data_IF_177438458179
#
_entry.id   IF_177438458179
#
_cell.length_a   1.000
_cell.length_b   1.000
_cell.length_c   1.000
_cell.angle_alpha   90.00
_cell.angle_beta   90.00
_cell.angle_gamma   90.00
#
_symmetry.space_group_name_H-M   'P 1'
#
loop_
_entity.id
_entity.type
_entity.pdbx_description
1 polymer ?
#
# COMPACT_ATOMS: atom_id res chain seq x y z
N UNK A 1 -34.43 -11.43 0.65
CA UNK A 1 -33.23 -10.90 0.85
C UNK A 1 -31.72 -11.24 -0.37
N UNK A 2 -31.92 -10.82 -1.34
CA UNK A 2 -30.46 -10.53 -2.07
C UNK A 2 -29.14 -10.06 -1.46
N UNK A 3 -28.39 -11.24 -0.95
CA UNK A 3 -27.66 -10.57 -0.83
C UNK A 3 -26.34 -10.59 -1.80
N UNK A 4 -26.02 -9.44 -2.26
CA UNK A 4 -25.11 -9.00 -3.08
C UNK A 4 -23.99 -9.46 -3.17
N UNK A 5 -23.68 -10.68 -3.39
CA UNK A 5 -21.93 -10.94 -3.80
C UNK A 5 -21.34 -9.50 -4.76
N UNK A 6 -20.43 -9.09 -4.12
CA UNK A 6 -19.46 -8.34 -4.45
C UNK A 6 -18.44 -9.49 -5.19
N UNK A 7 -18.55 -8.73 -6.28
CA UNK A 7 -17.53 -9.94 -7.31
C UNK A 7 -16.25 -9.83 -6.33
N UNK A 8 -15.36 -10.94 -6.32
CA UNK A 8 -14.11 -11.43 -5.92
C UNK A 8 -12.77 -10.86 -6.06
N UNK A 9 -13.53 -10.12 -7.67
CA UNK A 9 -11.88 -9.14 -8.14
C UNK A 9 -11.72 -8.25 -7.47
N UNK A 10 -12.56 -6.96 -6.41
CA UNK A 10 -12.24 -6.38 -5.16
C UNK A 10 -11.43 -6.70 -4.54
N UNK A 11 -11.35 -7.95 -4.29
CA UNK A 11 -10.29 -8.56 -3.28
C UNK A 11 -9.02 -9.40 -3.54
N UNK A 12 -8.98 -9.41 -5.03
CA UNK A 12 -7.87 -9.84 -5.29
C UNK A 12 -6.67 -8.68 -5.66
N UNK A 13 -7.29 -7.10 -6.09
CA UNK A 13 -6.10 -5.99 -5.42
C UNK A 13 -5.26 -6.25 -4.10
N UNK A 14 -6.06 -6.39 -3.33
CA UNK A 14 -5.84 -6.04 -2.01
C UNK A 14 -4.74 -7.31 -1.42
N UNK A 15 -4.51 -8.47 -2.11
CA UNK A 15 -3.57 -9.32 -1.24
C UNK A 15 -2.13 -8.74 -1.67
N UNK A 16 -1.20 -8.62 -0.63
CA UNK A 16 0.38 -8.88 -0.80
C UNK A 16 0.68 -9.34 -1.90
N UNK A 17 1.84 -8.99 -2.47
CA UNK A 17 2.48 -9.54 -3.32
C UNK A 17 3.06 -10.74 -2.84
N UNK A 18 2.45 -11.96 -2.87
CA UNK A 18 3.22 -13.56 -2.37
C UNK A 18 4.63 -13.52 -2.81
N UNK A 19 4.85 -12.57 -3.76
CA UNK A 19 6.56 -13.03 -4.03
C UNK A 19 7.57 -13.12 -3.38
N UNK A 20 7.29 -11.85 -2.18
CA UNK A 20 8.37 -10.99 -1.41
C UNK A 20 8.32 -10.63 -0.19
N UNK A 21 7.93 -11.74 0.74
CA UNK A 21 7.46 -12.19 2.17
C UNK A 21 6.62 -11.21 2.51
N UNK A 22 6.16 -10.44 2.15
CA UNK A 22 5.60 -9.67 2.78
C UNK A 22 4.29 -9.86 3.81
N UNK A 23 4.41 -9.45 4.88
CA UNK A 23 3.61 -10.13 6.33
C UNK A 23 2.16 -9.46 6.16
N UNK A 24 2.03 -8.56 6.11
CA UNK A 24 0.73 -7.30 5.89
C UNK A 24 0.75 -6.20 5.17
N UNK A 25 -0.50 -5.95 4.58
CA UNK A 25 -0.43 -4.75 3.71
C UNK A 25 -1.17 -3.61 5.22
N UNK A 26 -0.37 -2.29 5.10
CA UNK A 26 -0.99 -1.42 6.32
C UNK A 26 -1.71 -0.47 5.78
N UNK A 27 -1.30 0.34 4.35
CA UNK A 27 -2.56 1.10 3.80
C UNK A 27 -2.19 1.02 2.63
N UNK A 28 -3.11 1.73 1.63
CA UNK A 28 -3.31 1.50 0.07
C UNK A 28 -4.09 3.21 -0.18
N UNK A 29 -3.17 3.17 -1.43
CA UNK A 29 -3.93 4.59 -2.34
C UNK A 29 -4.22 4.36 -3.62
N UNK A 30 -4.34 4.50 -4.26
CA UNK A 30 -4.77 4.33 -5.71
C UNK A 30 -4.25 5.85 -6.10
N UNK A 31 -3.34 5.44 -7.15
CA UNK A 31 -2.72 7.01 -8.05
C UNK A 31 -3.11 6.34 -9.89
N UNK A 32 -2.56 6.94 -10.53
CA UNK A 32 -2.74 6.80 -12.05
C UNK A 32 -2.52 5.91 -12.69
N UNK A 33 -1.06 5.86 -12.27
CA UNK A 33 -0.13 4.58 -12.47
C UNK A 33 -0.91 3.05 -11.59
N UNK A 34 -1.47 3.23 -10.94
CA UNK A 34 -2.28 1.92 -10.56
C UNK A 34 -2.48 1.89 -8.91
N UNK A 35 -2.45 0.94 -8.11
CA UNK A 35 -2.94 0.59 -6.98
C UNK A 35 -1.42 0.53 -6.04
N UNK A 36 -1.20 1.77 -5.11
CA UNK A 36 0.24 1.80 -4.24
C UNK A 36 0.07 1.18 -3.25
N UNK A 37 0.73 0.23 -2.80
CA UNK A 37 0.04 -0.88 -1.18
C UNK A 37 1.58 -0.69 -0.11
N UNK A 38 1.52 0.08 0.82
CA UNK A 38 2.32 0.32 1.71
C UNK A 38 2.14 -0.94 2.80
N UNK A 39 3.26 -1.68 3.08
CA UNK A 39 3.31 -2.75 3.94
C UNK A 39 4.57 -3.33 4.77
N UNK A 40 4.25 -3.81 5.40
CA UNK A 40 5.45 -4.67 6.72
C UNK A 40 5.70 -5.98 5.90
N UNK A 41 7.23 -5.51 5.65
CA UNK A 41 7.89 -7.49 5.49
C UNK A 41 8.45 -8.00 6.90
N UNK A 42 8.73 -8.82 6.78
CA UNK A 42 10.30 -9.70 7.49
C UNK A 42 11.87 -7.75 7.65
N UNK A 43 11.84 -7.67 6.44
CA UNK A 43 13.36 -6.49 6.29
C UNK A 43 12.67 -5.77 7.13
N UNK A 44 11.54 -4.89 7.20
CA UNK A 44 10.61 -3.64 7.40
C UNK A 44 9.60 -3.40 6.34
N UNK A 45 9.16 -2.08 6.08
CA UNK A 45 8.29 -1.46 5.67
C UNK A 45 8.70 -1.22 4.46
N UNK A 46 8.08 -1.22 3.52
CA UNK A 46 8.20 -1.37 1.83
C UNK A 46 7.19 -1.05 1.11
N UNK A 47 7.15 -0.83 -0.07
CA UNK A 47 6.23 -0.38 -0.93
C UNK A 47 6.28 -0.83 -2.16
N UNK A 48 5.15 -1.18 -2.50
CA UNK A 48 4.72 -1.65 -4.18
C UNK A 48 3.68 -1.15 -4.65
N UNK A 49 3.78 -1.18 -6.01
CA UNK A 49 2.74 -0.09 -7.31
C UNK A 49 2.36 -1.51 -7.70
N UNK A 50 1.06 -1.47 -7.75
CA UNK A 50 0.42 -2.81 -8.46
C UNK A 50 -0.31 -2.30 -9.84
N UNK A 51 0.14 -2.23 -11.12
CA UNK A 51 -0.53 -1.43 -11.92
C UNK A 51 -1.92 -1.94 -12.51
N UNK A 52 -2.68 -1.13 -13.17
CA UNK A 52 -3.77 -1.36 -14.03
C UNK A 52 -3.57 -2.83 -15.14
N UNK A 53 -2.83 -3.07 -15.59
CA UNK A 53 -2.16 -3.94 -16.14
C UNK A 53 -1.70 -5.35 -15.11
N UNK A 54 -2.10 -5.54 -14.06
CA UNK A 54 -1.27 -6.36 -13.14
C UNK A 54 0.48 -6.40 -12.61
N UNK A 55 1.17 -5.38 -13.80
CA UNK A 55 2.21 -5.47 -13.17
C UNK A 55 2.79 -4.88 -11.82
N UNK A 56 3.77 -5.35 -11.69
CA UNK A 56 4.13 -4.47 -9.90
C UNK A 56 5.34 -4.36 -10.50
N UNK A 57 5.60 -2.79 -9.17
CA UNK A 57 7.24 -2.44 -9.45
C UNK A 57 7.13 -2.05 -7.86
N UNK A 58 8.43 -2.35 -7.78
CA UNK A 58 8.92 -2.35 -6.23
C UNK A 58 9.69 -1.33 -5.79
N UNK A 59 9.54 -0.31 -4.49
CA UNK A 59 9.99 1.04 -4.38
C UNK A 59 11.88 0.99 -4.59
N UNK A 60 12.43 1.86 -5.17
CA UNK A 60 13.68 1.99 -5.60
C UNK A 60 14.58 2.78 -4.88
N UNK A 61 13.75 4.05 -4.67
CA UNK A 61 14.14 5.38 -3.97
C UNK A 61 12.81 6.65 -3.54
N UNK A 62 12.92 7.32 -2.29
CA UNK A 62 11.62 7.53 -2.35
C UNK A 62 12.84 9.10 -2.23
N UNK A 63 11.86 10.41 -3.17
CA UNK A 63 12.61 11.51 -2.71
C UNK A 63 11.85 12.99 -2.34
N UNK A 64 11.93 13.79 -1.65
CA UNK A 64 10.78 14.38 -0.74
C UNK A 64 11.42 15.45 0.67
N UNK A 65 10.29 15.98 1.35
CA UNK A 65 10.65 16.48 3.11
C UNK A 65 11.43 14.97 3.47
N UNK A 66 11.61 15.34 4.86
CA UNK A 66 12.31 14.56 5.25
C UNK A 66 11.52 13.53 6.58
N UNK A 67 10.17 14.10 6.41
CA UNK A 67 9.22 13.41 7.02
C UNK A 67 8.73 12.27 5.86
N UNK A 68 8.93 12.18 4.68
CA UNK A 68 8.50 11.46 3.77
C UNK A 68 9.37 9.83 4.13
N UNK A 69 10.81 9.95 4.56
CA UNK A 69 11.72 9.10 5.09
C UNK A 69 10.81 8.30 6.23
N UNK A 70 10.86 9.21 6.98
CA UNK A 70 9.86 8.85 8.63
C UNK A 70 8.82 8.49 8.50
N UNK A 71 8.09 8.81 7.47
CA UNK A 71 6.78 8.06 7.30
C UNK A 71 7.12 6.70 7.15
N UNK A 72 7.65 6.55 5.65
CA UNK A 72 8.34 5.01 5.48
C UNK A 72 8.47 4.52 6.87
N UNK A 73 9.26 4.73 7.71
CA UNK A 73 10.32 3.94 8.72
C UNK A 73 8.98 3.60 9.90
N UNK A 74 8.38 3.86 9.74
CA UNK A 74 6.94 3.68 10.92
C UNK A 74 6.21 2.85 10.31
N UNK A 75 4.92 2.43 11.42
CA UNK A 75 3.57 1.60 10.95
C UNK A 75 3.03 2.34 10.40
N UNK A 76 2.25 2.25 9.48
CA UNK A 76 0.86 2.81 9.21
C UNK A 76 -0.23 2.94 9.28
N UNK A 77 -0.67 3.99 10.80
CA UNK A 77 -1.81 3.65 11.11
C UNK A 77 -2.72 4.40 10.86
N UNK A 78 -3.50 5.64 11.54
CA UNK A 78 -4.05 7.04 11.04
C UNK A 78 -3.51 8.20 10.65
N UNK A 79 -2.03 7.64 10.18
CA UNK A 79 -1.08 9.12 9.63
C UNK A 79 -1.35 8.86 8.22
N UNK A 80 -1.66 10.71 7.96
CA UNK A 80 -1.62 11.03 6.79
C UNK A 80 -0.31 10.83 6.14
N UNK A 81 -0.17 10.43 4.18
CA UNK A 81 0.90 10.49 3.99
C UNK A 81 1.69 11.93 3.72
N UNK A 82 2.76 12.44 4.14
CA UNK A 82 2.91 13.74 3.60
C UNK A 82 3.40 14.27 2.38
N UNK A 83 2.68 15.63 1.99
CA UNK A 83 3.03 15.78 0.91
C UNK A 83 4.31 16.08 0.68
N UNK A 84 4.39 15.92 -1.24
CA UNK A 84 5.63 16.50 -1.54
C UNK A 84 6.53 15.03 -1.91
N UNK A 85 6.14 14.00 -1.30
CA UNK A 85 6.61 12.74 -1.29
C UNK A 85 6.44 12.10 -3.36
N UNK A 86 8.21 11.83 -3.14
CA UNK A 86 8.25 11.04 -4.78
C UNK A 86 8.90 9.84 -4.93
N UNK A 87 8.08 8.90 -4.35
CA UNK A 87 8.64 7.32 -4.74
C UNK A 87 8.59 6.83 -6.49
N UNK A 88 9.79 6.04 -6.58
CA UNK A 88 10.83 5.87 -7.72
C UNK A 88 10.66 4.52 -7.52
N UNK A 89 9.28 3.79 -8.37
CA UNK A 89 8.99 2.50 -8.82
C UNK A 89 9.83 2.06 -10.04
N UNK A 90 10.42 0.94 -9.21
CA UNK A 90 11.13 0.33 -10.52
C UNK A 90 10.38 -1.17 -10.63
N UNK A 91 10.19 -1.89 -11.73
CA UNK A 91 9.46 -2.93 -12.63
C UNK A 91 10.06 -3.99 -12.46
N UNK A 92 9.90 -4.96 -11.69
CA UNK A 92 10.44 -6.27 -11.47
C UNK A 92 11.03 -7.00 -12.60
N UNK A 93 10.34 -6.86 -14.12
CA UNK A 93 10.75 -8.18 -15.13
C UNK A 93 11.52 -6.55 -16.21
N UNK A 94 11.81 -5.60 -15.98
CA UNK A 94 12.61 -4.61 -16.79
C UNK A 94 12.87 -3.48 -15.92
N UNK A 95 14.19 -3.02 -16.26
CA UNK A 95 14.26 -1.58 -15.88
C UNK A 95 13.71 -0.18 -15.63
N UNK A 96 12.22 -0.43 -16.31
CA UNK A 96 11.31 -0.03 -16.58
C UNK A 96 11.10 1.42 -14.90
N UNK A 97 11.14 2.63 -14.83
CA UNK A 97 11.37 3.60 -13.75
C UNK A 97 9.70 3.62 -13.99
N UNK A 98 9.29 4.12 -12.88
CA UNK A 98 7.64 4.91 -12.78
C UNK A 98 7.87 6.00 -11.35
N UNK A 99 7.26 7.41 -11.77
CA UNK A 99 7.37 7.73 -10.49
C UNK A 99 6.00 8.15 -10.31
N UNK A 100 5.97 7.85 -8.42
CA UNK A 100 4.40 8.02 -8.66
C UNK A 100 4.46 9.27 -7.33
N UNK A 101 3.92 10.61 -7.44
CA UNK A 101 3.98 11.60 -6.08
C UNK A 101 2.41 10.84 -4.75
N UNK A 102 2.83 11.87 -3.59
CA UNK A 102 1.71 11.53 -2.52
C UNK A 102 0.80 12.44 -3.05
N UNK A 103 0.65 13.58 -3.76
CA UNK A 103 0.04 14.50 -4.11
C UNK A 103 -1.43 13.64 -5.44
N UNK A 104 -0.90 13.20 -6.31
CA UNK A 104 -1.57 11.72 -7.27
C UNK A 104 -1.96 11.25 -6.35
N UNK A 105 -1.96 10.86 -5.34
CA UNK A 105 -2.31 9.73 -4.32
C UNK A 105 -3.41 9.88 -3.68
N UNK A 106 -4.67 8.58 -3.88
CA UNK A 106 -5.92 8.83 -3.02
C UNK A 106 -6.14 7.78 -2.33
N UNK A 107 -6.33 7.98 -0.90
CA UNK A 107 -6.46 7.15 0.22
C UNK A 107 -7.31 5.87 0.05
N UNK A 108 -7.15 4.19 -0.48
CA UNK A 108 -8.12 3.34 -1.05
C UNK A 108 -8.76 3.09 0.33
N UNK A 109 -8.70 3.27 1.15
CA UNK A 109 -9.28 2.85 2.61
C UNK A 109 -8.41 2.15 3.55
N UNK A 110 -8.91 2.02 4.48
CA UNK A 110 -7.96 1.40 5.39
C UNK A 110 -7.89 -0.22 5.33
N UNK A 111 -7.18 -1.24 5.39
CA UNK A 111 -7.39 -2.50 5.39
C UNK A 111 -6.42 -2.97 6.55
N UNK A 112 -7.62 -3.33 7.60
CA UNK A 112 -6.99 -4.01 9.03
C UNK A 112 -6.11 -4.73 9.06
N UNK A 113 -5.25 -5.15 9.93
CA UNK A 113 -4.23 -6.02 9.93
C UNK A 113 -5.11 -7.38 10.51
N UNK A 114 -4.53 -8.75 10.27
CA UNK A 114 -5.15 -9.63 10.92
C UNK A 114 -4.31 -9.40 12.70
N UNK A 115 -5.24 -9.25 13.51
CA UNK A 115 -5.20 -8.69 15.00
C UNK A 115 -4.45 -10.35 15.55
N UNK A 116 -3.52 -9.48 16.03
CA UNK A 116 -2.54 -10.93 16.60
C UNK A 116 -1.21 -10.61 17.66
N UNK A 117 -2.50 -10.39 18.87
CA UNK A 117 -2.23 -10.38 19.97
C UNK A 117 -3.99 -10.69 20.85
N UNK A 118 -3.93 -11.77 20.95
CA UNK A 118 -5.33 -12.75 22.07
C UNK A 118 -5.31 -11.74 22.64
N UNK A 119 -7.04 -10.72 22.73
CA UNK A 119 -7.60 -10.32 23.52
C UNK A 119 -7.68 -9.17 23.46
N UNK A 120 -8.21 -8.17 22.39
CA UNK A 120 -9.34 -6.87 22.47
C UNK A 120 -9.57 -6.24 20.93
N UNK A 121 -10.79 -6.14 21.66
CA UNK A 121 -11.85 -5.88 20.26
C UNK A 121 -11.53 -4.44 20.31
N UNK A 122 -11.25 -4.11 19.06
CA UNK A 122 -11.48 -2.68 18.12
C UNK A 122 -12.98 -2.60 17.51
N UNK A 123 -13.30 -1.54 17.61
CA UNK A 123 -14.65 -1.38 16.61
C UNK A 123 -14.39 -0.55 15.17
N UNK A 124 -14.96 -1.37 14.21
CA UNK A 124 -14.65 -0.74 13.07
C UNK A 124 -15.75 0.53 12.90
N UNK A 125 -15.14 2.01 12.66
CA UNK A 125 -15.92 2.85 12.06
C UNK A 125 -15.68 3.21 10.83
N UNK A 126 -16.66 3.16 9.87
CA UNK A 126 -16.03 3.67 8.63
C UNK A 126 -17.24 5.38 8.84
N UNK A 127 -16.36 6.13 8.23
CA UNK A 127 -17.16 7.45 7.37
C UNK A 127 -17.47 7.18 5.99
#
# INVERSE_FOLDING_TARGET
MLASLLPNAALAGRAPPRAMGALVVEKTFTAEAGEMQFLVSREGHTIYLRTHSGLLYTLNETRGPRDCDEYLAKEKGAERLPLGCEFQMKEEASDRMVTVRSEDMREGGLILQPASKAGEINRYVAL
#
